data_IF_189295323016
#
_entry.id   IF_189295323016
#
_cell.length_a   1.000
_cell.length_b   1.000
_cell.length_c   1.000
_cell.angle_alpha   90.00
_cell.angle_beta   90.00
_cell.angle_gamma   90.00
#
_symmetry.space_group_name_H-M   'P 1'
#
loop_
_entity.id
_entity.type
_entity.pdbx_description
1 polymer ?
#
# COMPACT_ATOMS: atom_id res chain seq x y z
N UNK A 1 16.64 9.98 -6.09
CA UNK A 1 16.13 9.79 -4.41
C UNK A 1 15.60 8.47 -5.04
N UNK A 2 16.34 7.60 -4.23
CA UNK A 2 15.40 5.97 -4.31
C UNK A 2 13.75 6.02 -4.39
N UNK A 3 13.46 4.57 -5.00
CA UNK A 3 11.87 4.48 -4.53
C UNK A 3 11.16 3.15 -4.71
N UNK A 4 10.43 2.78 -4.16
CA UNK A 4 9.87 1.23 -4.55
C UNK A 4 8.57 1.29 -4.55
N UNK A 5 7.76 0.17 -5.60
CA UNK A 5 6.57 0.45 -5.55
C UNK A 5 5.63 -1.10 -5.60
N UNK A 6 4.81 -1.18 -4.80
CA UNK A 6 4.37 -2.32 -4.72
C UNK A 6 3.48 -2.69 -5.79
N UNK A 7 2.95 -3.43 -6.30
CA UNK A 7 1.89 -3.85 -7.52
C UNK A 7 0.73 -3.45 -7.50
N UNK A 8 -0.34 -2.79 -7.82
CA UNK A 8 -1.60 -3.04 -7.57
C UNK A 8 -2.01 -3.48 -7.44
N UNK A 9 -3.10 -2.80 -5.93
CA UNK A 9 -3.37 -3.82 -4.75
C UNK A 9 -5.35 -4.20 -4.66
N UNK A 10 -5.95 -4.65 -4.92
CA UNK A 10 -7.72 -4.65 -4.39
C UNK A 10 -7.41 -4.39 -3.05
N UNK A 11 -8.63 -3.20 -2.53
CA UNK A 11 -9.07 -3.42 -1.13
C UNK A 11 -9.77 -4.79 -0.50
N UNK A 12 -9.22 -5.49 0.20
CA UNK A 12 -10.17 -6.95 0.70
C UNK A 12 -11.18 -6.79 1.36
N UNK A 13 -12.52 -7.07 0.19
CA UNK A 13 -14.09 -7.27 0.86
C UNK A 13 -14.10 -8.65 1.62
N UNK A 14 -14.72 -8.71 3.12
CA UNK A 14 -15.82 -9.32 3.87
C UNK A 14 -16.68 -9.69 2.77
N UNK A 15 -17.18 -11.08 2.85
CA UNK A 15 -18.29 -12.22 1.80
C UNK A 15 -19.24 -12.02 3.23
N UNK A 16 -19.55 -11.54 4.56
CA UNK A 16 -20.61 -11.65 4.85
C UNK A 16 -21.80 -10.29 5.16
N UNK A 17 -21.78 -9.32 4.17
CA UNK A 17 -22.61 -8.89 4.24
C UNK A 17 -23.34 -8.19 5.16
N UNK A 18 -22.95 -8.14 6.66
CA UNK A 18 -23.19 -6.80 7.54
C UNK A 18 -21.92 -6.16 7.96
N UNK A 19 -21.74 -5.09 7.73
CA UNK A 19 -20.87 -4.25 8.35
C UNK A 19 -19.48 -4.23 8.77
N UNK A 20 -18.35 -4.18 8.51
CA UNK A 20 -17.75 -3.20 8.83
C UNK A 20 -16.90 -1.84 7.93
N UNK A 21 -16.99 -0.69 7.73
CA UNK A 21 -16.18 0.22 7.94
C UNK A 21 -15.18 0.62 8.54
N UNK A 22 -14.02 0.80 9.39
CA UNK A 22 -12.99 1.17 8.55
C UNK A 22 -11.81 0.19 7.84
N UNK A 23 -11.38 0.11 6.67
CA UNK A 23 -10.21 -0.36 5.79
C UNK A 23 -8.87 0.62 6.40
N UNK A 24 -8.10 -0.62 7.20
CA UNK A 24 -6.37 0.16 7.46
C UNK A 24 -5.80 -0.76 6.67
N UNK A 25 -5.18 -0.09 6.52
CA UNK A 25 -3.11 0.14 5.68
C UNK A 25 -2.46 0.13 6.73
N UNK A 26 -1.59 -0.84 6.89
CA UNK A 26 -0.98 -0.27 8.06
C UNK A 26 0.75 -0.70 7.31
N UNK A 27 1.51 -0.19 6.98
CA UNK A 27 2.78 0.29 6.77
C UNK A 27 3.55 0.42 7.67
N UNK A 28 4.44 -0.89 7.71
CA UNK A 28 5.70 -0.86 8.73
C UNK A 28 7.18 -0.61 8.39
N UNK A 29 7.81 -0.15 8.99
CA UNK A 29 9.00 0.60 8.30
C UNK A 29 9.75 0.01 9.61
N UNK A 30 11.25 -0.69 9.21
CA UNK A 30 12.02 -0.89 9.74
C UNK A 30 13.38 -0.40 9.35
N UNK A 31 14.38 0.52 10.60
CA UNK A 31 15.41 0.56 10.14
C UNK A 31 16.42 -0.47 10.36
N UNK A 32 17.43 -1.58 9.67
CA UNK A 32 17.95 -2.20 10.60
C UNK A 32 19.52 -1.51 10.40
N UNK A 33 19.71 -0.53 10.19
CA UNK A 33 21.51 0.26 10.05
C UNK A 33 21.73 1.00 10.81
N UNK A 34 22.50 1.21 11.25
CA UNK A 34 23.06 2.49 12.04
C UNK A 34 23.21 3.65 11.95
N UNK A 35 22.55 4.09 11.04
CA UNK A 35 21.89 5.77 9.94
C UNK A 35 21.08 5.77 10.40
N UNK A 36 20.57 6.81 10.78
CA UNK A 36 19.21 7.65 10.32
C UNK A 36 18.80 7.33 9.27
N UNK A 37 17.70 7.32 8.74
CA UNK A 37 17.28 7.36 7.17
C UNK A 37 15.73 7.61 7.81
N UNK A 38 15.66 8.82 6.43
CA UNK A 38 14.25 9.56 6.18
C UNK A 38 13.91 8.81 5.04
N UNK A 39 12.35 8.45 4.55
CA UNK A 39 11.09 7.56 3.70
C UNK A 39 10.19 8.74 3.99
N UNK A 40 9.50 8.66 2.39
CA UNK A 40 8.20 9.15 2.55
C UNK A 40 7.21 7.52 1.79
N UNK A 41 6.19 7.76 2.33
CA UNK A 41 5.05 6.64 2.26
C UNK A 41 4.40 7.06 1.72
N UNK A 42 3.56 6.81 -0.04
CA UNK A 42 2.82 7.24 -0.18
C UNK A 42 1.77 6.67 -0.81
N UNK A 43 0.14 6.82 -0.56
CA UNK A 43 -0.72 5.85 -0.84
C UNK A 43 -1.35 6.47 -2.53
N UNK A 44 -1.48 5.36 -3.45
CA UNK A 44 -2.45 5.83 -4.68
C UNK A 44 -3.31 5.27 -4.90
N UNK A 45 -4.44 5.88 -5.56
CA UNK A 45 -5.44 5.16 -6.01
C UNK A 45 -5.40 4.99 -7.58
N UNK A 46 -4.96 3.47 -7.85
CA UNK A 46 -5.06 3.84 -8.99
C UNK A 46 -6.21 3.74 -10.30
N UNK A 47 -5.79 4.16 -11.36
CA UNK A 47 -6.99 3.96 -11.98
C UNK A 47 -7.73 3.44 -12.47
N UNK A 48 -9.39 3.10 -12.43
CA UNK A 48 -9.66 1.53 -12.37
C UNK A 48 -9.74 1.81 -14.13
N UNK A 49 -9.89 0.23 -14.33
CA UNK A 49 -10.69 -0.83 -15.25
C UNK A 49 -10.68 -1.65 -14.81
N UNK A 50 -11.66 -1.79 -14.28
CA UNK A 50 -12.21 -3.54 -13.50
C UNK A 50 -12.82 -3.61 -14.53
N UNK A 51 -12.99 -4.76 -15.92
CA UNK A 51 -13.51 -5.40 -16.59
C UNK A 51 -13.41 -6.91 -16.42
N UNK A 52 -15.04 -7.67 -16.07
CA UNK A 52 -15.01 -8.57 -15.96
C UNK A 52 -15.18 -9.22 -17.42
N UNK A 53 -14.15 -10.12 -17.77
CA UNK A 53 -14.48 -10.20 -19.47
C UNK A 53 -14.91 -11.55 -19.37
N UNK A 54 -15.88 -12.26 -19.87
CA UNK A 54 -16.27 -13.36 -20.64
C UNK A 54 -15.13 -13.95 -21.25
N UNK A 55 -15.21 -15.76 -21.40
CA UNK A 55 -13.88 -15.87 -21.87
C UNK A 55 -14.10 -15.46 -23.55
N UNK A 56 -14.87 -15.09 -23.98
CA UNK A 56 -14.77 -14.67 -25.76
C UNK A 56 -14.93 -13.44 -26.38
N UNK A 57 -14.94 -12.59 -25.01
CA UNK A 57 -15.09 -10.58 -25.03
C UNK A 57 -13.90 -10.11 -25.23
N UNK A 58 -13.40 -9.78 -26.41
CA UNK A 58 -12.36 -8.28 -26.77
C UNK A 58 -12.38 -7.33 -25.45
N UNK A 59 -11.06 -7.27 -24.56
CA UNK A 59 -10.88 -5.99 -23.60
C UNK A 59 -10.89 -4.89 -24.67
N UNK A 60 -11.83 -3.68 -24.14
CA UNK A 60 -11.57 -2.67 -24.75
C UNK A 60 -9.54 -1.83 -24.37
N UNK A 61 -8.98 -1.54 -25.28
CA UNK A 61 -7.60 -0.69 -24.97
C UNK A 61 -7.80 -0.23 -23.44
N UNK A 62 -6.91 -0.39 -22.48
CA UNK A 62 -6.89 0.58 -21.32
C UNK A 62 -7.25 2.27 -21.28
N UNK A 63 -8.28 3.15 -20.88
CA UNK A 63 -8.02 4.53 -21.29
C UNK A 63 -6.86 5.49 -20.81
N UNK A 64 -6.53 6.09 -20.93
CA UNK A 64 -5.68 6.83 -20.30
C UNK A 64 -6.23 7.88 -19.08
N UNK A 65 -5.72 7.00 -18.06
CA UNK A 65 -6.29 7.62 -16.63
C UNK A 65 -5.30 7.86 -15.50
N UNK A 66 -5.34 8.90 -15.12
CA UNK A 66 -4.11 9.22 -13.84
C UNK A 66 -4.42 8.87 -12.35
N UNK A 67 -3.71 8.33 -11.41
CA UNK A 67 -3.43 8.04 -10.65
C UNK A 67 -3.76 9.22 -9.25
N UNK A 68 -4.34 9.22 -8.47
CA UNK A 68 -5.17 10.21 -7.41
C UNK A 68 -3.55 10.06 -6.03
N UNK A 69 -3.12 10.94 -5.86
CA UNK A 69 -2.38 11.02 -4.13
C UNK A 69 -3.59 10.72 -3.24
N UNK A 70 -4.07 10.31 -2.28
CA UNK A 70 -5.23 9.84 -1.35
C UNK A 70 -3.90 10.27 -0.40
N UNK A 71 -2.78 9.50 0.16
CA UNK A 71 -2.35 10.34 1.59
C UNK A 71 -0.84 10.17 1.15
N UNK A 72 -0.01 11.03 1.89
CA UNK A 72 1.79 11.01 2.45
C UNK A 72 1.87 10.98 3.83
N UNK A 73 2.62 10.26 4.56
CA UNK A 73 3.13 10.48 5.57
C UNK A 73 5.30 10.77 5.28
N UNK A 74 5.67 11.58 5.67
CA UNK A 74 7.31 11.30 5.66
C UNK A 74 7.64 11.03 7.37
N UNK A 75 8.33 9.87 7.47
CA UNK A 75 9.26 9.56 8.78
C UNK A 75 10.42 9.45 8.61
N UNK A 76 11.14 9.88 9.74
CA UNK A 76 12.87 9.84 10.08
C UNK A 76 13.18 8.56 11.00
N UNK A 77 13.90 7.43 11.03
CA UNK A 77 13.69 6.45 11.94
C UNK A 77 15.27 6.74 12.05
N UNK A 78 15.28 6.29 13.75
CA UNK A 78 16.78 6.55 13.70
C UNK A 78 17.41 4.68 13.99
N UNK A 79 18.71 4.46 14.64
CA UNK A 79 19.17 3.00 14.48
C UNK A 79 18.12 2.00 14.99
N UNK A 80 17.77 1.11 14.28
CA UNK A 80 17.30 0.22 14.74
C UNK A 80 15.98 0.04 15.07
N UNK A 81 15.43 1.45 14.90
CA UNK A 81 14.15 1.62 14.98
C UNK A 81 13.30 0.77 14.01
N UNK A 82 11.45 0.69 14.94
CA UNK A 82 10.76 0.47 13.82
C UNK A 82 9.69 1.33 14.13
N UNK A 83 8.83 1.42 12.74
CA UNK A 83 7.78 2.30 13.03
C UNK A 83 6.48 1.57 12.19
N UNK A 84 5.25 2.64 12.43
CA UNK A 84 4.16 1.99 11.13
C UNK A 84 3.23 3.32 10.88
N UNK A 85 2.92 3.24 9.86
CA UNK A 85 2.28 4.06 9.28
C UNK A 85 0.34 3.70 9.16
N UNK A 86 -0.32 4.25 9.21
CA UNK A 86 -1.57 3.54 9.27
C UNK A 86 -2.09 4.79 8.38
N UNK A 87 -2.90 4.10 6.70
CA UNK A 87 -3.56 4.76 6.12
C UNK A 87 -5.05 3.99 6.73
N UNK A 88 -6.24 4.71 7.09
CA UNK A 88 -7.53 4.46 7.52
C UNK A 88 -8.26 4.84 6.87
N UNK A 89 -9.09 4.61 6.35
CA UNK A 89 -10.53 5.01 5.70
C UNK A 89 -11.21 5.05 6.93
N UNK A 90 -11.71 6.35 7.00
CA UNK A 90 -12.31 6.44 8.05
C UNK A 90 -13.55 7.79 7.88
N UNK A 91 -14.93 6.97 7.86
CA UNK A 91 -15.62 8.64 8.03
C UNK A 91 -15.88 9.82 8.51
N UNK A 92 -16.61 10.91 8.18
CA UNK A 92 -17.43 11.17 6.51
C UNK A 92 -16.66 10.91 5.54
N UNK A 93 -15.33 11.36 5.32
CA UNK A 93 -14.64 11.35 4.14
C UNK A 93 -13.96 9.56 3.98
N UNK A 94 -13.89 8.63 3.73
CA UNK A 94 -12.83 7.16 2.97
C UNK A 94 -12.14 8.06 2.41
N UNK A 95 -10.52 7.68 3.09
CA UNK A 95 -9.26 7.84 2.30
C UNK A 95 -9.84 7.13 0.69
N UNK A 96 -10.23 5.47 1.15
CA UNK A 96 -10.29 5.11 0.00
C UNK A 96 -11.37 4.11 0.14
N UNK A 97 -12.19 3.43 -0.72
CA UNK A 97 -13.05 2.48 -0.88
C UNK A 97 -12.54 0.62 -0.55
N UNK A 98 -13.82 0.06 -0.69
CA UNK A 98 -13.38 -1.86 -1.23
C UNK A 98 -13.39 -1.78 -2.48
N UNK A 99 -14.11 -1.24 -3.39
CA UNK A 99 -13.79 -1.03 -5.31
C UNK A 99 -12.65 -0.14 -5.49
N UNK A 100 -12.04 0.29 -4.66
CA UNK A 100 -10.08 1.12 -4.92
C UNK A 100 -9.12 0.11 -5.51
N UNK A 101 -8.60 -0.07 -6.16
CA UNK A 101 -7.12 -0.48 -6.29
C UNK A 101 -6.26 1.18 -5.97
N UNK A 102 -5.29 0.51 -5.32
CA UNK A 102 -4.67 0.86 -4.28
C UNK A 102 -2.65 0.26 -5.06
N UNK A 103 -1.76 1.20 -4.75
CA UNK A 103 -0.95 1.67 -5.01
C UNK A 103 0.47 2.07 -4.13
N UNK A 104 1.15 1.02 -3.38
CA UNK A 104 2.03 2.50 -2.11
C UNK A 104 3.25 2.38 -2.80
N UNK A 105 3.72 3.68 -2.70
CA UNK A 105 4.86 3.95 -3.23
C UNK A 105 5.65 4.49 -1.83
N UNK A 106 7.06 3.90 -1.59
CA UNK A 106 7.65 4.46 -0.44
C UNK A 106 9.54 4.82 -1.21
N UNK A 107 9.54 5.98 -0.72
CA UNK A 107 10.53 6.90 -1.28
C UNK A 107 11.65 7.34 -0.18
N UNK A 108 13.20 7.72 -0.65
CA UNK A 108 13.79 8.28 0.37
C UNK A 108 14.91 7.29 0.84
N UNK A 109 15.36 7.14 1.90
CA UNK A 109 16.20 5.87 2.41
C UNK A 109 15.68 4.35 2.47
N UNK A 110 14.99 3.78 1.53
CA UNK A 110 14.35 2.94 1.84
C UNK A 110 15.48 1.98 0.97
N UNK A 111 15.53 0.56 1.10
CA UNK A 111 16.27 -0.62 0.98
C UNK A 111 15.88 -1.01 -0.57
N UNK A 112 17.30 -1.00 -1.14
CA UNK A 112 16.40 -1.91 -2.58
C UNK A 112 15.67 -3.75 -2.14
N UNK A 113 14.40 -3.45 -2.82
CA UNK A 113 14.07 -4.74 -2.82
C UNK A 113 14.88 -6.23 -2.51
N UNK A 114 15.71 -6.29 -3.60
CA UNK A 114 16.43 -7.63 -3.34
C UNK A 114 18.28 -6.76 -2.89
N UNK A 115 18.26 -5.67 -1.96
CA UNK A 115 19.35 -5.45 -1.04
C UNK A 115 19.08 -5.23 0.50
N UNK A 116 19.71 -5.20 1.05
CA UNK A 116 19.77 -4.98 2.81
C UNK A 116 19.46 -3.79 3.44
N UNK A 117 20.87 -2.68 2.57
CA UNK A 117 20.53 -1.71 2.90
C UNK A 117 20.30 -0.57 2.53
N UNK A 118 19.09 -0.24 3.55
CA UNK A 118 18.19 1.29 3.78
C UNK A 118 17.09 0.24 5.07
N UNK A 119 15.77 1.29 5.09
CA UNK A 119 14.68 0.99 5.42
C UNK A 119 14.31 -0.32 4.97
N UNK A 120 13.62 -0.97 5.34
CA UNK A 120 12.57 -2.33 4.92
C UNK A 120 11.23 -2.45 5.31
N UNK A 121 10.44 -2.31 3.98
CA UNK A 121 8.92 -2.09 4.37
C UNK A 121 8.21 -3.50 4.49
N UNK A 122 7.08 -3.16 5.13
CA UNK A 122 6.21 -4.19 4.91
C UNK A 122 4.98 -3.80 5.04
N UNK A 123 3.82 -4.31 4.15
CA UNK A 123 2.10 -3.69 4.31
C UNK A 123 1.58 -4.79 4.61
N UNK A 124 0.98 -4.75 5.52
CA UNK A 124 -0.55 -5.29 6.19
C UNK A 124 -1.97 -4.73 6.06
N UNK A 125 -2.83 -5.35 5.29
CA UNK A 125 -4.06 -4.40 4.73
C UNK A 125 -4.90 -5.44 6.10
N UNK A 126 -6.08 -4.74 7.01
CA UNK A 126 -6.72 -5.24 8.28
C UNK A 126 -8.31 -4.27 7.88
N UNK A 127 -8.85 -5.17 7.73
CA UNK A 127 -10.30 -4.64 8.20
C UNK A 127 -10.82 -4.32 9.41
N UNK A 128 -11.47 -3.13 9.99
CA UNK A 128 -11.92 -3.00 11.13
C UNK A 128 -12.90 -4.08 11.55
N UNK A 129 -13.02 -4.11 12.96
CA UNK A 129 -14.27 -5.35 13.26
C UNK A 129 -14.40 -6.56 12.73
N UNK A 130 -13.52 -6.99 12.23
CA UNK A 130 -13.44 -8.97 12.43
C UNK A 130 -12.71 -9.34 13.89
N UNK A 131 -13.24 -10.30 14.10
CA UNK A 131 -12.89 -10.74 15.13
C UNK A 131 -11.73 -11.85 15.39
N UNK A 132 -11.83 -11.99 13.97
CA UNK A 132 -9.99 -12.95 13.13
C UNK A 132 -9.49 -12.22 12.12
N UNK A 133 -8.60 -11.63 13.38
CA UNK A 133 -7.08 -10.78 13.03
C UNK A 133 -6.63 -11.10 11.93
N UNK A 134 -6.97 -12.20 10.43
CA UNK A 134 -6.58 -12.15 10.06
C UNK A 134 -5.55 -10.79 8.97
N UNK A 135 -4.46 -11.14 8.09
CA UNK A 135 -3.83 -10.05 7.61
C UNK A 135 -5.05 -10.51 5.99
N UNK A 136 -5.75 -9.61 5.63
CA UNK A 136 -6.33 -10.08 4.29
C UNK A 136 -5.22 -9.69 3.04
N UNK A 137 -3.89 -9.04 3.88
CA UNK A 137 -3.17 -8.84 2.36
C UNK A 137 -1.76 -8.36 3.15
N UNK A 138 -0.49 -9.13 2.49
CA UNK A 138 0.52 -9.45 3.11
C UNK A 138 1.56 -9.03 2.22
N UNK A 139 2.29 -7.83 2.07
CA UNK A 139 3.27 -7.42 1.13
C UNK A 139 4.73 -7.24 2.18
N UNK A 140 5.67 -7.98 1.65
CA UNK A 140 7.27 -8.29 1.97
C UNK A 140 7.57 -6.90 1.18
N UNK A 141 9.08 -6.91 1.95
CA UNK A 141 9.87 -5.71 1.20
C UNK A 141 10.06 -6.19 -0.39
N UNK A 142 10.82 -7.74 -0.37
CA UNK A 142 10.87 -7.92 -1.55
C UNK A 142 9.54 -8.45 -2.60
N UNK A 143 8.12 -8.05 -2.34
CA UNK A 143 7.75 -7.98 -3.20
C UNK A 143 7.04 -6.71 -3.74
N UNK A 144 8.20 -5.84 -3.39
CA UNK A 144 8.00 -4.27 -4.30
C UNK A 144 9.16 -4.62 -5.32
N UNK A 145 8.90 -3.44 -6.06
CA UNK A 145 9.63 -3.43 -7.63
C UNK A 145 10.34 -2.03 -7.46
N UNK A 146 11.50 -1.70 -7.57
CA UNK A 146 12.33 -0.52 -7.76
C UNK A 146 11.40 0.57 -9.01
N UNK A 147 11.36 1.72 -8.58
CA UNK A 147 11.02 2.92 -9.32
C UNK A 147 11.79 3.91 -9.81
N UNK A 148 11.94 4.26 -10.89
CA UNK A 148 12.74 5.94 -10.91
C UNK A 148 11.46 6.85 -10.54
N UNK A 149 12.18 7.33 -9.03
CA UNK A 149 11.51 8.58 -8.67
C UNK A 149 11.40 9.92 -9.60
#
# INVERSE_FOLDING_TARGET
>A
MRAISSGPFVVPRTTEGTEPEPTFLFVSLNNPTDKERTVTVILFRAPISFVCVPPTTTVPPPQPSTEAELGRATVTLVDHESFVVAFASSTPTPLFDQNDILRLVVQGGVANPNKSDGIQVSVVGRQAGTVTQEPTMFFRHKDFIETKA
#
